data_IF_592299204688
#
_entry.id   IF_592299204688
#
_cell.length_a   1.000
_cell.length_b   1.000
_cell.length_c   1.000
_cell.angle_alpha   90.00
_cell.angle_beta   90.00
_cell.angle_gamma   90.00
#
_symmetry.space_group_name_H-M   'P 1'
#
loop_
_entity.id
_entity.type
_entity.pdbx_description
1 polymer ?
#
# COMPACT_ATOMS: atom_id res chain seq x y z
N UNK A 1 34.80 55.12 -19.45
CA UNK A 1 33.79 54.11 -19.37
C UNK A 1 33.71 53.39 -18.59
N UNK A 2 32.96 53.39 -17.18
CA UNK A 2 32.89 53.03 -16.34
C UNK A 2 32.06 51.42 -16.70
N UNK A 3 32.66 50.27 -17.02
CA UNK A 3 31.41 48.90 -16.88
C UNK A 3 30.77 48.56 -15.91
N UNK A 4 30.02 48.25 -15.62
CA UNK A 4 29.13 47.81 -14.79
C UNK A 4 28.39 46.44 -15.64
N UNK A 5 29.05 45.39 -14.58
CA UNK A 5 28.61 43.65 -14.90
C UNK A 5 27.41 43.42 -13.59
N UNK A 6 26.10 43.69 -14.14
CA UNK A 6 25.15 42.83 -14.08
C UNK A 6 25.01 41.51 -13.55
N UNK A 7 24.75 41.03 -12.26
CA UNK A 7 25.08 39.37 -11.58
C UNK A 7 23.27 39.04 -11.61
N UNK A 8 22.64 39.05 -12.67
CA UNK A 8 21.57 38.23 -12.11
C UNK A 8 21.66 37.18 -11.28
N UNK A 9 20.88 36.75 -10.24
CA UNK A 9 20.95 35.61 -9.31
C UNK A 9 19.81 35.18 -9.39
N UNK A 10 19.58 33.93 -10.43
CA UNK A 10 18.39 33.10 -10.89
C UNK A 10 18.08 32.34 -9.65
N UNK A 11 17.35 32.88 -8.52
CA UNK A 11 16.36 32.62 -7.58
C UNK A 11 16.14 30.35 -8.19
N UNK A 12 16.97 29.86 -7.89
CA UNK A 12 16.00 28.64 -8.20
C UNK A 12 15.32 28.03 -7.01
N UNK A 13 13.65 28.57 -7.27
CA UNK A 13 12.99 27.38 -6.42
C UNK A 13 12.71 26.38 -6.32
N UNK A 14 13.80 26.04 -5.50
CA UNK A 14 13.22 24.35 -5.60
C UNK A 14 12.19 23.82 -4.76
N UNK A 15 11.33 23.30 -5.81
CA UNK A 15 10.33 22.66 -5.50
C UNK A 15 10.81 21.11 -4.67
N UNK A 16 10.67 21.40 -2.91
CA UNK A 16 10.62 20.35 -2.05
C UNK A 16 9.13 19.48 -2.43
N UNK A 17 9.59 18.74 -3.01
CA UNK A 17 9.15 17.56 -2.59
C UNK A 17 9.27 16.72 -1.93
N UNK A 18 7.76 17.28 -1.04
CA UNK A 18 7.86 16.76 0.58
C UNK A 18 7.22 15.27 0.17
N UNK A 19 7.99 14.23 0.16
CA UNK A 19 7.63 12.67 0.12
C UNK A 19 7.22 12.32 1.45
N UNK A 20 5.76 12.69 1.68
CA UNK A 20 4.87 12.25 2.56
C UNK A 20 4.73 10.60 2.56
N UNK A 21 4.87 9.85 3.65
CA UNK A 21 4.49 8.45 3.96
C UNK A 21 3.05 8.55 3.15
N UNK A 22 2.67 7.50 2.26
CA UNK A 22 1.36 6.90 2.32
C UNK A 22 0.86 6.51 3.19
N UNK A 23 -1.07 7.10 3.39
CA UNK A 23 -1.72 6.25 4.04
C UNK A 23 -2.20 5.08 4.52
N UNK A 24 -1.79 5.04 5.82
CA UNK A 24 -2.35 3.40 6.11
C UNK A 24 -3.55 3.36 6.16
N UNK A 25 -4.36 1.94 5.94
CA UNK A 25 -5.73 2.43 6.21
C UNK A 25 -6.03 1.54 7.83
N UNK A 26 -5.42 0.46 8.12
CA UNK A 26 -5.65 0.53 9.32
C UNK A 26 -5.10 1.25 10.57
N UNK A 27 -3.90 1.72 10.12
CA UNK A 27 -3.35 3.25 11.40
C UNK A 27 -3.83 4.13 11.65
N UNK A 28 -4.86 4.74 10.27
CA UNK A 28 -4.81 5.95 9.62
C UNK A 28 -6.62 6.18 10.06
N UNK A 29 -7.20 5.12 8.95
CA UNK A 29 -8.33 5.32 8.64
C UNK A 29 -9.47 4.22 8.99
N UNK A 30 -8.99 3.23 9.54
CA UNK A 30 -10.08 2.02 10.18
C UNK A 30 -10.06 2.87 11.68
N UNK A 31 -9.20 3.82 12.38
CA UNK A 31 -9.70 4.48 13.54
C UNK A 31 -10.52 5.34 13.56
N UNK A 32 -11.02 6.36 12.40
CA UNK A 32 -11.67 7.13 12.44
C UNK A 32 -13.00 6.58 11.71
N UNK A 33 -13.61 5.27 11.42
CA UNK A 33 -14.22 4.74 11.22
C UNK A 33 -14.84 4.24 12.32
N UNK A 34 -14.09 3.64 13.11
CA UNK A 34 -13.97 3.23 14.17
C UNK A 34 -14.63 4.25 15.25
N UNK A 35 -14.51 5.23 15.63
CA UNK A 35 -14.64 6.20 16.16
C UNK A 35 -15.86 6.92 15.56
N UNK A 36 -16.43 7.26 14.55
CA UNK A 36 -17.31 7.93 14.22
C UNK A 36 -19.00 6.92 13.52
N UNK A 37 -18.57 6.14 13.18
CA UNK A 37 -19.16 5.65 11.54
C UNK A 37 -19.67 4.21 12.26
N UNK A 38 -18.72 2.99 12.96
CA UNK A 38 -19.04 1.67 12.91
C UNK A 38 -19.82 1.42 14.01
N UNK A 39 -20.40 2.37 15.15
CA UNK A 39 -21.83 2.26 15.67
C UNK A 39 -23.05 2.31 14.91
N UNK A 40 -23.04 2.54 13.85
CA UNK A 40 -24.74 2.56 13.11
C UNK A 40 -24.16 1.58 11.54
N UNK A 41 -22.63 1.55 11.28
CA UNK A 41 -22.05 0.83 9.99
C UNK A 41 -21.23 0.17 10.81
N UNK A 42 -21.33 -0.61 11.91
CA UNK A 42 -20.04 -1.88 11.60
C UNK A 42 -20.90 -3.00 11.64
N UNK A 43 -22.40 -3.60 11.75
CA UNK A 43 -22.77 -4.46 10.77
C UNK A 43 -24.43 -4.11 10.05
N UNK A 44 -24.84 -4.83 8.92
CA UNK A 44 -26.52 -4.87 9.04
C UNK A 44 -26.94 -3.05 8.35
N UNK A 45 -26.10 -2.02 7.97
CA UNK A 45 -26.68 -0.80 7.51
C UNK A 45 -26.68 -1.16 5.90
N UNK A 46 -26.63 -1.90 5.24
CA UNK A 46 -26.30 -2.00 3.90
C UNK A 46 -24.68 -1.46 3.42
N UNK A 47 -24.53 -0.80 4.07
CA UNK A 47 -23.40 -0.02 3.84
C UNK A 47 -22.15 -0.49 5.42
N UNK A 48 -21.54 -1.51 5.39
CA UNK A 48 -20.34 -1.82 6.50
C UNK A 48 -19.12 -0.93 6.43
N UNK A 49 -18.71 -0.72 7.03
CA UNK A 49 -17.16 0.34 7.37
C UNK A 49 -15.99 -0.26 8.73
N UNK A 50 -16.72 -1.69 8.90
CA UNK A 50 -15.35 -2.12 10.11
C UNK A 50 -14.27 -2.97 9.47
N UNK A 51 -13.78 -3.21 8.29
CA UNK A 51 -12.88 -3.59 7.82
C UNK A 51 -12.57 -3.43 6.41
N UNK A 52 -11.25 -3.09 5.75
CA UNK A 52 -10.44 -2.90 4.78
C UNK A 52 -12.18 -3.05 3.29
N UNK A 53 -11.84 -5.25 3.55
CA UNK A 53 -12.74 -5.88 2.76
C UNK A 53 -14.60 -5.10 2.46
N UNK A 54 -14.80 -4.86 3.36
CA UNK A 54 -16.10 -4.12 3.83
C UNK A 54 -16.81 -3.08 2.89
N UNK A 55 -15.37 -2.14 3.55
CA UNK A 55 -15.45 -0.84 2.50
C UNK A 55 -15.42 -0.87 1.02
N UNK A 56 -14.31 -1.21 0.86
CA UNK A 56 -14.36 -1.66 -0.46
C UNK A 56 -15.12 -2.10 -1.20
N UNK A 57 -15.57 -3.33 -0.84
CA UNK A 57 -16.91 -3.85 -1.41
C UNK A 57 -18.68 -3.51 -1.19
N UNK A 58 -18.76 -2.14 -0.02
CA UNK A 58 -20.38 -1.70 0.13
C UNK A 58 -19.94 -0.95 -0.86
N UNK A 59 -21.83 -1.15 -1.18
CA UNK A 59 -22.75 -0.25 -2.23
C UNK A 59 -23.42 0.28 -1.41
N UNK A 60 -23.21 1.83 -2.00
CA UNK A 60 -23.88 3.39 -1.28
C UNK A 60 -25.29 3.20 -1.86
N UNK A 61 -26.75 2.54 -1.27
CA UNK A 61 -27.94 2.35 -1.80
C UNK A 61 -28.53 3.31 -2.74
N UNK A 62 -28.38 4.86 -2.52
CA UNK A 62 -28.28 6.15 -2.96
C UNK A 62 -27.37 6.59 -4.04
N UNK A 63 -26.69 5.63 -4.57
CA UNK A 63 -25.59 6.40 -5.41
C UNK A 63 -25.74 5.16 -6.43
N UNK A 64 -26.02 3.90 -5.67
CA UNK A 64 -26.02 2.65 -6.97
C UNK A 64 -24.37 2.41 -7.22
N UNK A 65 -23.79 2.21 -6.94
CA UNK A 65 -22.09 1.88 -7.07
C UNK A 65 -21.19 1.89 -5.49
N UNK A 66 -20.22 1.48 -5.66
CA UNK A 66 -19.21 1.08 -4.62
C UNK A 66 -18.92 2.51 -4.21
N UNK A 67 -19.25 2.36 -2.69
CA UNK A 67 -18.76 3.92 -1.82
C UNK A 67 -17.42 4.42 -2.11
N UNK A 68 -16.46 3.51 -2.40
CA UNK A 68 -15.02 4.08 -2.45
C UNK A 68 -14.96 3.73 -4.00
N UNK A 69 -14.23 4.82 -4.44
CA UNK A 69 -13.82 4.53 -6.38
C UNK A 69 -12.14 5.57 -6.15
N UNK A 70 -11.36 4.22 -6.33
CA UNK A 70 -10.21 3.90 -6.21
C UNK A 70 -9.19 5.46 -6.94
N UNK A 71 -8.80 5.80 -6.21
CA UNK A 71 -8.01 7.25 -7.36
C UNK A 71 -9.34 8.28 -7.69
N UNK A 72 -10.28 8.29 -6.92
CA UNK A 72 -11.21 8.98 -7.59
C UNK A 72 -11.88 9.57 -6.28
N UNK A 73 -11.41 10.52 -5.33
CA UNK A 73 -11.80 10.93 -4.12
C UNK A 73 -13.33 11.53 -4.47
N UNK A 74 -13.35 12.70 -5.38
CA UNK A 74 -14.39 13.51 -5.75
C UNK A 74 -15.69 12.41 -6.39
N UNK A 75 -15.26 11.18 -6.96
CA UNK A 75 -16.48 10.61 -7.53
C UNK A 75 -16.63 9.14 -6.52
N UNK A 76 -16.43 9.34 -5.02
CA UNK A 76 -16.46 8.51 -4.22
C UNK A 76 -17.67 8.74 -3.06
N UNK A 77 -18.47 7.67 -2.86
CA UNK A 77 -19.54 8.37 -2.58
C UNK A 77 -19.32 8.75 -0.96
N UNK A 78 -18.78 7.68 -0.41
CA UNK A 78 -18.59 8.40 0.80
C UNK A 78 -17.40 9.43 1.31
N UNK A 79 -16.82 10.13 0.13
CA UNK A 79 -16.55 11.12 0.55
C UNK A 79 -17.98 12.66 0.48
N UNK A 80 -18.76 12.48 -0.39
CA UNK A 80 -19.40 12.78 -0.42
C UNK A 80 -20.76 13.15 0.51
N UNK A 81 -20.75 12.01 1.03
CA UNK A 81 -21.90 11.73 2.49
C UNK A 81 -20.80 12.96 3.74
N UNK A 82 -19.22 12.49 3.91
CA UNK A 82 -18.88 13.30 5.09
C UNK A 82 -18.69 14.68 4.83
N UNK A 83 -18.84 15.27 3.46
CA UNK A 83 -18.48 16.81 3.19
C UNK A 83 -19.90 17.56 3.88
N UNK A 84 -19.63 18.70 3.84
CA UNK A 84 -20.59 19.80 5.08
C UNK A 84 -21.68 19.46 4.26
N UNK A 85 -22.12 19.60 2.95
CA UNK A 85 -23.30 19.50 1.64
C UNK A 85 -23.24 18.48 0.43
N UNK A 86 -23.78 17.51 1.42
CA UNK A 86 -23.47 15.59 -0.02
C UNK A 86 -24.73 16.21 -0.76
N UNK A 87 -24.88 15.44 -2.18
CA UNK A 87 -25.40 15.71 -3.26
C UNK A 87 -26.60 14.89 -2.77
N UNK A 88 -26.37 13.71 -2.40
CA UNK A 88 -27.03 12.25 -1.71
C UNK A 88 -27.87 12.84 -0.18
N UNK A 89 -28.74 12.74 0.01
CA UNK A 89 -29.43 12.55 1.49
C UNK A 89 -28.81 13.00 2.81
N UNK A 90 -28.27 13.30 3.20
CA UNK A 90 -27.90 13.54 4.78
C UNK A 90 -26.46 13.60 5.15
N UNK A 91 -26.06 14.77 5.34
CA UNK A 91 -24.02 14.22 5.94
C UNK A 91 -23.98 13.38 6.89
N UNK A 92 -23.48 12.50 6.88
CA UNK A 92 -22.73 11.41 8.12
C UNK A 92 -21.48 12.20 9.30
N UNK A 93 -21.30 12.00 9.82
CA UNK A 93 -22.00 11.25 11.18
C UNK A 93 -23.75 11.98 11.25
N UNK A 94 -24.31 11.04 11.75
CA UNK A 94 -25.86 12.12 11.53
C UNK A 94 -26.23 11.95 13.05
N UNK A 95 -26.39 12.96 13.51
CA UNK A 95 -26.43 13.35 15.26
C UNK A 95 -25.20 13.30 15.84
N UNK A 96 -23.96 13.72 15.26
CA UNK A 96 -22.74 13.72 16.36
C UNK A 96 -22.19 14.54 15.07
N UNK A 97 -20.92 15.49 15.86
CA UNK A 97 -20.29 15.79 15.34
C UNK A 97 -19.34 15.79 13.97
N UNK A 98 -19.47 16.34 12.50
CA UNK A 98 -18.84 16.18 11.98
C UNK A 98 -17.05 15.61 12.07
N UNK A 99 -16.62 15.04 11.12
CA UNK A 99 -15.18 15.05 11.11
C UNK A 99 -14.93 16.10 11.27
N UNK A 100 -13.30 16.13 11.06
CA UNK A 100 -12.62 17.38 11.16
C UNK A 100 -12.21 17.41 9.64
N UNK A 101 -11.65 18.67 9.32
CA UNK A 101 -11.08 18.79 7.60
C UNK A 101 -9.43 17.98 7.65
N UNK A 102 -8.98 17.34 9.10
CA UNK A 102 -7.80 16.75 8.60
C UNK A 102 -8.33 15.18 8.77
N UNK A 103 -9.51 15.07 9.20
CA UNK A 103 -9.85 13.38 9.04
C UNK A 103 -10.76 13.22 7.55
N UNK A 104 -11.51 14.52 6.91
CA UNK A 104 -11.61 14.52 5.56
C UNK A 104 -10.46 14.10 4.54
N UNK A 105 -9.54 15.32 4.78
CA UNK A 105 -8.61 14.96 4.42
C UNK A 105 -7.74 13.47 4.02
N UNK A 106 -7.33 13.04 4.88
CA UNK A 106 -6.88 11.89 5.02
C UNK A 106 -7.24 10.96 4.83
N UNK A 107 -8.99 11.22 4.48
CA UNK A 107 -9.79 9.88 4.01
C UNK A 107 -9.81 10.04 2.20
N UNK A 108 -9.50 11.29 2.08
CA UNK A 108 -9.39 11.70 0.30
C UNK A 108 -7.74 11.43 -0.10
N UNK A 109 -6.83 11.52 1.11
CA UNK A 109 -5.98 11.06 0.49
C UNK A 109 -5.28 9.30 0.47
N UNK A 110 -6.32 8.48 1.20
CA UNK A 110 -5.95 7.38 0.87
C UNK A 110 -7.02 7.24 -0.52
N UNK A 111 -7.87 7.77 -0.41
CA UNK A 111 -8.46 6.67 -1.81
C UNK A 111 -7.93 7.45 -2.97
N UNK A 112 -7.13 9.00 -3.17
CA UNK A 112 -6.51 9.51 -3.98
C UNK A 112 -5.35 8.12 -4.57
N UNK A 113 -4.56 7.93 -3.23
CA UNK A 113 -3.63 7.15 -3.17
C UNK A 113 -3.91 5.69 -3.85
N UNK A 114 -5.43 5.17 -4.10
CA UNK A 114 -5.60 3.86 -4.82
C UNK A 114 -6.21 3.12 -4.07
N UNK A 115 -6.88 3.74 -2.46
CA UNK A 115 -7.66 2.95 -1.66
C UNK A 115 -6.93 1.95 -1.04
N UNK A 116 -5.47 1.71 -1.26
CA UNK A 116 -4.87 0.58 -0.76
C UNK A 116 -4.67 -0.10 0.62
N UNK A 117 -5.13 -1.24 0.98
CA UNK A 117 -5.10 -1.97 2.51
C UNK A 117 -3.93 -0.90 2.86
N UNK A 118 -2.73 -1.64 2.70
CA UNK A 118 -1.36 -1.71 2.97
C UNK A 118 -0.83 -0.73 2.34
N UNK A 119 -0.12 0.48 3.28
CA UNK A 119 1.12 1.59 2.53
C UNK A 119 1.88 0.77 2.06
N UNK A 120 2.41 1.14 0.43
CA UNK A 120 3.28 0.89 0.13
C UNK A 120 4.85 1.74 0.96
N UNK A 121 5.49 0.74 0.80
CA UNK A 121 6.87 1.19 1.67
C UNK A 121 7.80 1.18 0.39
N UNK A 122 8.35 2.20 -0.05
CA UNK A 122 9.63 2.47 -0.44
C UNK A 122 10.82 2.42 -0.44
N UNK A 123 10.53 1.42 1.46
CA UNK A 123 12.10 0.90 1.47
C UNK A 123 12.43 -0.30 0.69
N UNK A 124 13.55 -0.47 0.12
CA UNK A 124 14.46 -1.42 -0.60
C UNK A 124 14.42 -2.87 0.55
N UNK A 125 13.96 -3.60 -0.36
CA UNK A 125 13.70 -5.31 0.67
C UNK A 125 15.30 -5.51 0.46
N UNK A 126 15.96 -4.74 1.27
CA UNK A 126 17.91 -5.25 1.56
C UNK A 126 17.88 -6.79 1.70
N UNK A 127 17.05 -7.22 2.10
CA UNK A 127 16.95 -8.66 2.77
C UNK A 127 17.13 -10.33 1.41
N UNK A 128 17.12 -9.44 0.16
CA UNK A 128 17.81 -10.58 -0.79
C UNK A 128 19.54 -11.20 -1.01
N UNK A 129 20.10 -11.54 -0.67
CA UNK A 129 21.56 -11.79 -0.36
C UNK A 129 21.52 -11.83 -1.82
N UNK A 130 22.97 -10.33 -1.79
CA UNK A 130 23.26 -10.33 -2.95
C UNK A 130 24.36 -10.97 -3.95
N UNK A 131 25.00 -12.15 -3.18
CA UNK A 131 25.41 -13.37 -3.67
C UNK A 131 25.24 -14.94 -3.34
N UNK A 132 25.14 -15.76 -4.08
CA UNK A 132 24.77 -16.90 -3.72
C UNK A 132 26.14 -17.50 -4.25
N UNK A 133 26.90 -17.94 -3.72
CA UNK A 133 27.89 -19.26 -4.20
C UNK A 133 28.03 -20.54 -4.65
N UNK A 134 27.44 -21.25 -5.36
CA UNK A 134 27.47 -22.54 -5.46
C UNK A 134 29.03 -22.30 -5.89
N UNK A 135 29.90 -23.49 -4.47
CA UNK A 135 30.83 -24.12 -4.81
C UNK A 135 30.83 -24.99 -5.63
N UNK A 136 31.97 -25.15 -6.16
CA UNK A 136 31.51 -26.69 -7.39
C UNK A 136 31.74 -27.60 -6.98
N UNK A 137 31.05 -28.78 -7.40
CA UNK A 137 31.49 -29.97 -6.80
C UNK A 137 32.61 -30.60 -7.76
N UNK A 138 33.13 -30.68 -7.14
CA UNK A 138 35.02 -30.69 -7.86
C UNK A 138 35.58 -31.88 -6.96
N UNK A 139 36.36 -33.13 -7.37
CA UNK A 139 35.87 -33.56 -8.43
C UNK A 139 34.77 -34.94 -8.02
N UNK A 140 33.94 -35.28 -8.57
CA UNK A 140 32.87 -36.20 -8.80
C UNK A 140 32.90 -36.85 -9.89
N UNK A 141 33.81 -38.21 -9.90
CA UNK A 141 33.88 -38.44 -11.84
C UNK A 141 32.90 -39.61 -11.46
N UNK A 142 32.92 -40.29 -10.38
CA UNK A 142 31.57 -41.26 -10.50
C UNK A 142 31.06 -41.71 -9.34
N UNK A 143 30.09 -40.38 -8.47
CA UNK A 143 29.27 -40.88 -7.03
C UNK A 143 27.69 -40.55 -7.79
N UNK A 144 27.41 -41.53 -7.19
CA UNK A 144 25.64 -41.39 -7.74
C UNK A 144 25.19 -40.03 -6.69
N UNK A 145 25.61 -39.65 -5.80
CA UNK A 145 25.20 -38.81 -4.96
C UNK A 145 26.34 -37.87 -5.00
N UNK A 146 25.76 -36.37 -4.72
CA UNK A 146 26.15 -34.79 -4.46
C UNK A 146 26.23 -34.30 -3.63
N UNK A 147 27.08 -33.79 -2.86
CA UNK A 147 26.68 -32.73 -1.59
C UNK A 147 26.90 -31.29 -2.82
N UNK A 148 25.09 -30.37 -2.52
CA UNK A 148 25.12 -29.06 -2.31
C UNK A 148 25.73 -28.29 -1.19
N UNK A 149 26.72 -27.29 -1.71
CA UNK A 149 27.04 -26.50 -0.38
C UNK A 149 26.98 -25.14 -0.56
N UNK A 150 25.51 -24.43 0.76
CA UNK A 150 25.50 -23.09 -0.13
C UNK A 150 25.00 -22.55 1.32
N UNK A 151 26.14 -20.77 1.26
CA UNK A 151 25.91 -20.24 2.46
C UNK A 151 24.71 -19.03 2.29
N UNK A 152 24.19 -18.90 2.91
CA UNK A 152 23.25 -17.44 3.06
C UNK A 152 23.76 -16.44 4.15
N UNK A 153 24.08 -15.42 3.86
CA UNK A 153 24.47 -14.25 5.04
C UNK A 153 23.42 -13.97 6.05
N UNK A 154 21.90 -14.20 5.65
CA UNK A 154 21.10 -14.33 6.97
C UNK A 154 20.02 -15.73 7.06
N UNK A 155 19.25 -15.31 8.23
CA UNK A 155 19.25 -16.84 8.66
C UNK A 155 17.41 -16.92 8.19
N UNK A 156 16.90 -17.22 7.00
CA UNK A 156 15.85 -17.56 6.50
C UNK A 156 15.61 -18.76 5.68
N UNK A 157 13.84 -19.09 5.20
CA UNK A 157 13.65 -20.45 4.87
C UNK A 157 14.33 -19.96 3.44
N UNK A 158 14.49 -21.63 3.02
CA UNK A 158 14.87 -21.83 2.01
C UNK A 158 14.20 -22.53 0.89
N UNK A 159 14.36 -22.81 -0.04
CA UNK A 159 13.81 -23.87 -1.43
C UNK A 159 15.36 -24.23 -2.40
N UNK A 160 15.57 -25.13 -2.53
CA UNK A 160 16.56 -25.58 -3.64
C UNK A 160 15.60 -26.43 -4.96
N UNK A 161 15.84 -26.25 -5.99
CA UNK A 161 14.81 -27.00 -6.67
C UNK A 161 16.30 -27.46 -7.46
N UNK A 162 15.85 -28.75 -7.77
CA UNK A 162 17.14 -29.53 -8.77
C UNK A 162 16.03 -29.73 -9.73
N UNK A 163 17.16 -29.33 -11.36
CA UNK A 163 16.38 -29.57 -12.34
C UNK A 163 17.75 -30.62 -13.28
N UNK A 164 16.85 -31.88 -14.20
CA UNK A 164 17.94 -32.34 -15.01
C UNK A 164 17.70 -31.27 -16.30
N UNK A 165 18.84 -31.89 -17.06
CA UNK A 165 19.56 -31.10 -18.43
C UNK A 165 18.06 -30.93 -19.50
N UNK A 166 17.46 -31.53 -19.53
CA UNK A 166 15.96 -30.93 -19.94
C UNK A 166 14.93 -30.18 -19.36
N UNK A 167 15.61 -29.48 -18.35
CA UNK A 167 14.95 -29.01 -17.62
C UNK A 167 13.76 -29.09 -16.52
N UNK A 168 13.53 -30.36 -16.56
CA UNK A 168 12.24 -31.21 -15.59
C UNK A 168 13.14 -31.16 -14.26
N UNK A 169 12.21 -31.52 -13.11
CA UNK A 169 12.24 -30.70 -11.72
C UNK A 169 12.31 -32.25 -11.15
N UNK A 170 13.55 -32.69 -10.94
CA UNK A 170 14.12 -34.20 -9.69
C UNK A 170 13.43 -34.11 -8.40
N UNK A 171 14.15 -32.97 -8.14
CA UNK A 171 13.73 -32.53 -6.25
C UNK A 171 13.55 -31.60 -5.88
N UNK A 172 12.86 -31.00 -4.62
CA UNK A 172 12.96 -29.60 -4.11
C UNK A 172 13.59 -30.29 -2.68
N UNK A 173 14.49 -29.02 -1.98
CA UNK A 173 14.66 -29.47 -0.90
C UNK A 173 14.71 -27.88 -0.14
N UNK A 174 13.87 -28.11 1.46
CA UNK A 174 13.41 -26.97 1.84
C UNK A 174 14.05 -26.66 3.52
N UNK A 175 14.24 -25.73 3.46
CA UNK A 175 14.53 -25.73 5.51
C UNK A 175 14.55 -24.25 5.62
#
# INVERSE_FOLDING_TARGET
MKTYATISLFLFVGCFMSVQAQVDYEEDIQPIFDQHCTSCHGSNSGVTLSSYDAVMNSVGSQYGTNIVEPGEPDESPLVDKIEPNPENGARMPQNASPLSDEEIQLIRTWIAEGANEMAVSTEQFTGVPKGFEMIGNYPNPFNPQTVITFSSPEKANYSVDIYNSAGMLVTELSG
#
